data_IF_290093118350
#
_entry.id   IF_290093118350
#
_cell.length_a   1.000
_cell.length_b   1.000
_cell.length_c   1.000
_cell.angle_alpha   90.00
_cell.angle_beta   90.00
_cell.angle_gamma   90.00
#
_symmetry.space_group_name_H-M   'P 1'
#
loop_
_entity.id
_entity.type
_entity.pdbx_description
1 polymer ?
#
# COMPACT_ATOMS: atom_id res chain seq x y z
N UNK A 1 12.69 28.35 -17.35
CA UNK A 1 11.78 27.39 -18.07
C UNK A 1 12.51 26.19 -16.78
N UNK A 2 12.08 25.97 -16.51
CA UNK A 2 12.82 23.98 -15.68
C UNK A 2 11.25 23.24 -15.71
N UNK A 3 11.52 22.42 -16.81
CA UNK A 3 10.46 21.17 -16.32
C UNK A 3 11.43 20.04 -15.61
N UNK A 4 12.04 20.06 -14.31
CA UNK A 4 12.49 18.98 -13.72
C UNK A 4 11.86 18.43 -12.41
N UNK A 5 10.92 18.60 -11.94
CA UNK A 5 9.93 18.18 -10.64
C UNK A 5 9.41 17.27 -10.63
N UNK A 6 8.24 17.12 -11.82
CA UNK A 6 7.36 16.17 -11.82
C UNK A 6 7.55 14.74 -12.00
N UNK A 7 8.70 14.20 -12.33
CA UNK A 7 8.79 12.64 -12.28
C UNK A 7 9.33 12.37 -10.86
N UNK A 8 10.07 12.97 -10.60
CA UNK A 8 10.59 12.45 -8.90
C UNK A 8 9.66 12.23 -7.87
N UNK A 9 8.48 13.18 -7.69
CA UNK A 9 7.77 13.09 -6.87
C UNK A 9 6.94 12.21 -7.26
N UNK A 10 6.35 11.86 -8.76
CA UNK A 10 5.43 10.55 -8.45
C UNK A 10 6.26 9.37 -8.27
N UNK A 11 7.20 8.96 -8.61
CA UNK A 11 8.06 7.79 -8.31
C UNK A 11 8.33 7.62 -6.95
N UNK A 12 8.36 7.94 -6.08
CA UNK A 12 8.13 8.84 -4.75
C UNK A 12 7.00 8.22 -4.28
N UNK A 13 5.99 9.21 -4.72
CA UNK A 13 4.37 8.59 -4.50
C UNK A 13 4.04 7.32 -4.53
N UNK A 14 4.09 6.44 -5.46
CA UNK A 14 4.48 5.04 -6.08
C UNK A 14 4.91 4.06 -5.43
N UNK A 15 6.23 4.61 -4.73
CA UNK A 15 6.93 3.79 -4.13
C UNK A 15 6.60 3.70 -1.89
N UNK A 16 6.09 4.77 -1.90
CA UNK A 16 5.61 4.89 -0.66
C UNK A 16 4.03 4.17 -0.78
N UNK A 17 3.02 4.28 -1.80
CA UNK A 17 2.32 3.23 -1.90
C UNK A 17 2.28 1.83 -2.17
N UNK A 18 3.24 1.65 -2.77
CA UNK A 18 3.90 -0.09 -2.48
C UNK A 18 4.28 -0.57 -0.80
N UNK A 19 4.90 0.94 -0.40
CA UNK A 19 5.07 0.20 0.91
C UNK A 19 3.78 0.19 2.24
N UNK A 20 3.12 0.76 1.51
CA UNK A 20 1.77 1.00 2.33
C UNK A 20 1.17 -0.49 1.88
N UNK A 21 0.67 -0.49 1.35
CA UNK A 21 0.06 -1.93 0.78
C UNK A 21 0.90 -3.31 1.47
N UNK A 22 2.36 -3.20 0.92
CA UNK A 22 2.80 -4.49 1.68
C UNK A 22 2.54 -4.74 3.39
N UNK A 23 2.67 -3.17 3.81
CA UNK A 23 2.72 -3.64 5.12
C UNK A 23 0.94 -3.92 5.92
N UNK A 24 -0.23 -3.55 4.76
CA UNK A 24 -1.59 -3.91 4.51
C UNK A 24 -1.70 -5.62 4.52
N UNK A 25 -0.79 -5.54 3.94
CA UNK A 25 -1.05 -7.12 3.71
C UNK A 25 -0.51 -7.96 4.41
N UNK A 26 0.86 -7.74 5.12
CA UNK A 26 1.40 -8.36 6.35
C UNK A 26 0.03 -8.29 7.51
N UNK A 27 -0.36 -6.97 7.93
CA UNK A 27 -1.43 -6.62 9.16
C UNK A 27 -2.72 -7.59 8.78
N UNK A 28 -3.16 -7.56 7.73
CA UNK A 28 -4.47 -8.74 7.01
C UNK A 28 -4.12 -10.05 7.22
N UNK A 29 -2.82 -10.36 6.73
CA UNK A 29 -2.32 -11.60 6.83
C UNK A 29 -1.87 -12.45 8.43
N UNK A 30 -1.51 -11.27 9.15
CA UNK A 30 -1.64 -11.80 10.94
C UNK A 30 -2.56 -11.99 11.56
N UNK A 31 -3.51 -10.77 11.26
CA UNK A 31 -4.57 -10.53 12.26
C UNK A 31 -6.00 -10.71 11.70
N UNK A 32 -6.32 -11.26 9.96
CA UNK A 32 -7.28 -11.56 9.15
C UNK A 32 -8.00 -9.69 8.92
N UNK A 33 -8.52 -10.02 8.24
CA UNK A 33 -9.12 -8.59 7.44
C UNK A 33 -10.21 -7.88 8.49
N UNK A 34 -10.91 -8.64 9.55
CA UNK A 34 -11.61 -7.86 10.59
C UNK A 34 -10.39 -7.32 11.27
N UNK A 35 -9.50 -8.21 11.98
CA UNK A 35 -8.71 -7.11 12.80
C UNK A 35 -7.31 -6.48 12.06
N UNK A 36 -7.59 -5.93 10.60
CA UNK A 36 -6.66 -5.35 10.06
C UNK A 36 -7.57 -3.37 10.39
N UNK A 37 -6.96 -2.38 10.80
CA UNK A 37 -7.52 -1.38 10.67
C UNK A 37 -6.99 -0.42 9.80
N UNK A 38 -7.48 0.52 9.08
CA UNK A 38 -6.80 1.79 8.60
C UNK A 38 -5.62 2.23 9.84
N UNK A 39 -5.49 2.61 10.89
CA UNK A 39 -5.05 2.82 12.06
C UNK A 39 -3.55 1.91 12.34
N UNK A 40 -3.83 0.63 12.12
CA UNK A 40 -2.63 -0.23 12.26
C UNK A 40 -2.36 -0.56 11.00
N UNK A 41 -2.20 -0.13 10.00
CA UNK A 41 -1.81 0.01 9.03
C UNK A 41 -0.85 0.84 9.06
N UNK A 42 -1.29 2.34 9.21
CA UNK A 42 -0.71 3.67 9.51
C UNK A 42 0.45 3.51 10.14
N UNK A 43 0.08 3.10 11.75
CA UNK A 43 1.33 2.89 12.54
C UNK A 43 2.17 1.80 12.33
N UNK A 44 1.85 0.87 11.23
CA UNK A 44 3.14 0.09 10.82
C UNK A 44 3.94 0.32 10.08
N UNK A 45 3.72 1.40 9.06
CA UNK A 45 4.67 2.44 8.25
C UNK A 45 4.61 3.87 8.26
N UNK A 46 4.92 4.18 10.02
CA UNK A 46 4.42 4.96 11.00
C UNK A 46 4.20 6.30 9.72
N UNK A 47 2.82 5.80 9.48
CA UNK A 47 2.00 7.18 8.92
C UNK A 47 0.99 7.43 10.00
N UNK A 48 0.15 8.65 9.66
CA UNK A 48 -0.76 8.76 10.22
C UNK A 48 -2.13 8.48 9.51
N UNK A 49 -2.80 8.25 9.89
CA UNK A 49 -4.46 7.75 9.62
C UNK A 49 -4.60 8.41 8.72
N UNK A 50 -4.66 10.09 8.57
CA UNK A 50 -5.07 10.83 7.46
C UNK A 50 -3.70 10.89 6.29
N UNK A 51 -2.64 10.34 6.68
CA UNK A 51 -1.81 10.56 5.74
C UNK A 51 -2.46 9.23 4.92
N UNK A 52 -2.35 8.00 5.56
CA UNK A 52 -2.78 7.00 4.83
C UNK A 52 -4.45 7.00 4.08
N UNK A 53 -5.07 7.75 4.78
CA UNK A 53 -6.10 7.95 3.65
C UNK A 53 -5.92 9.08 2.52
N UNK A 54 -4.89 9.23 2.73
CA UNK A 54 -4.41 10.43 1.21
C UNK A 54 -4.36 9.62 0.33
N UNK A 55 -3.75 8.50 0.74
CA UNK A 55 -3.05 7.26 -0.77
C UNK A 55 -4.82 6.24 -0.74
N UNK A 56 -5.13 6.08 0.32
CA UNK A 56 -6.40 5.04 0.37
C UNK A 56 -7.46 5.82 1.30
N UNK A 57 -8.83 6.10 0.79
CA UNK A 57 -9.82 7.09 1.15
C UNK A 57 -10.23 5.92 1.80
N UNK A 58 -10.45 4.74 1.66
CA UNK A 58 -11.22 3.59 2.30
C UNK A 58 -10.59 2.30 2.61
N UNK A 59 -10.81 1.55 4.11
CA UNK A 59 -10.53 -0.02 3.58
C UNK A 59 -10.57 -1.13 3.09
N UNK A 60 -11.66 -0.78 2.25
CA UNK A 60 -11.86 -1.82 0.57
C UNK A 60 -10.87 -1.63 -0.87
N UNK A 61 -10.40 0.26 -0.69
CA UNK A 61 -9.73 0.67 -1.75
C UNK A 61 -8.05 0.58 -1.20
N UNK A 62 -8.33 0.04 -0.02
CA UNK A 62 -6.41 -1.02 0.45
C UNK A 62 -6.46 -2.12 0.53
N UNK A 63 -7.84 -2.98 0.84
CA UNK A 63 -7.48 -3.81 0.14
C UNK A 63 -7.72 -4.64 -1.54
N UNK A 64 -8.10 -3.65 -2.39
CA UNK A 64 -8.30 -4.04 -3.76
C UNK A 64 -6.72 -4.02 -4.16
N UNK A 65 -6.01 -2.75 -3.45
CA UNK A 65 -4.89 -2.36 -3.76
C UNK A 65 -3.95 -3.70 -3.57
N UNK A 66 -4.10 -3.90 -2.04
CA UNK A 66 -3.39 -5.11 -1.62
C UNK A 66 -3.55 -7.00 -1.87
N UNK A 67 -4.76 -6.81 -2.69
CA UNK A 67 -5.11 -7.68 -4.08
C UNK A 67 -4.14 -7.70 -5.57
N UNK A 68 -4.55 -6.61 -5.86
CA UNK A 68 -3.92 -5.98 -6.76
C UNK A 68 -2.31 -6.64 -6.73
N UNK A 69 -1.62 -6.25 -5.74
CA UNK A 69 0.06 -6.48 -5.62
C UNK A 69 0.15 -7.71 -5.23
N UNK A 70 -0.86 -8.55 -4.88
CA UNK A 70 -0.52 -9.68 -4.36
C UNK A 70 -0.74 -10.36 -6.05
N UNK A 71 -1.67 -10.31 -6.48
CA UNK A 71 -1.85 -10.48 -8.26
C UNK A 71 -0.19 -10.69 -9.20
N UNK A 72 0.22 -9.78 -8.73
CA UNK A 72 1.50 -9.28 -9.47
C UNK A 72 2.84 -10.19 -8.56
N UNK A 73 2.53 -10.61 -7.47
CA UNK A 73 3.22 -11.45 -6.82
C UNK A 73 3.39 -12.59 -7.49
N UNK A 74 1.85 -13.09 -7.39
CA UNK A 74 1.29 -14.62 -7.60
C UNK A 74 1.45 -14.67 -9.44
N UNK A 75 1.83 -13.76 -10.57
CA UNK A 75 1.94 -13.83 -11.22
C UNK A 75 3.27 -13.73 -11.91
N UNK A 76 4.37 -14.01 -10.82
CA UNK A 76 5.44 -15.01 -11.07
C UNK A 76 5.24 -16.57 -11.14
N UNK A 77 5.10 -16.91 -12.32
CA UNK A 77 4.96 -18.82 -12.04
C UNK A 77 6.09 -18.95 -11.45
N UNK A 78 5.20 -19.80 -10.78
CA UNK A 78 6.12 -21.20 -9.75
C UNK A 78 7.24 -21.25 -10.91
N UNK A 79 8.10 -21.36 -11.65
CA UNK A 79 9.26 -21.82 -12.54
C UNK A 79 9.32 -23.21 -11.38
N UNK A 80 8.70 -23.90 -11.63
CA UNK A 80 9.17 -25.36 -11.13
C UNK A 80 10.14 -26.14 -12.60
#
# INVERSE_FOLDING_TARGET
MPYGDAMGTRARSEERRAEIVRAALEVIAERGYRGASMTSVAERVGLTQQGLLHYFPTKDALLVAVLEERDQWDAVPDTQ
#
